data_IF_353049917780
#
_entry.id   IF_353049917780
#
_cell.length_a   1.000
_cell.length_b   1.000
_cell.length_c   1.000
_cell.angle_alpha   90.00
_cell.angle_beta   90.00
_cell.angle_gamma   90.00
#
_symmetry.space_group_name_H-M   'P 1'
#
loop_
_entity.id
_entity.type
_entity.pdbx_description
1 polymer ?
#
# COMPACT_ATOMS: atom_id res chain seq x y z
N UNK A 1 -52.00 102.08 50.80
CA UNK A 1 -50.50 101.62 50.26
C UNK A 1 -50.55 100.14 50.72
N UNK A 2 -50.53 99.91 52.11
CA UNK A 2 -49.85 99.00 52.26
C UNK A 2 -50.39 97.39 51.99
N UNK A 3 -52.07 97.43 51.79
CA UNK A 3 -52.51 95.97 51.12
C UNK A 3 -52.07 96.40 49.66
N UNK A 4 -51.85 97.00 48.86
CA UNK A 4 -50.78 96.54 47.44
C UNK A 4 -49.94 96.14 47.48
N UNK A 5 -49.08 96.62 48.23
CA UNK A 5 -47.65 95.60 48.65
C UNK A 5 -47.56 94.42 49.45
N UNK A 6 -48.38 94.53 50.18
CA UNK A 6 -48.67 92.37 50.72
C UNK A 6 -49.52 91.56 49.74
N UNK A 7 -49.84 92.10 48.72
CA UNK A 7 -50.48 91.50 48.06
C UNK A 7 -49.58 91.30 46.46
N UNK A 8 -48.47 92.18 46.02
CA UNK A 8 -47.54 92.01 45.24
C UNK A 8 -46.47 91.53 45.83
N UNK A 9 -46.14 90.93 47.35
CA UNK A 9 -44.98 90.55 47.36
C UNK A 9 -45.66 88.91 47.83
N UNK A 10 -46.73 88.61 47.97
CA UNK A 10 -47.70 87.23 48.48
C UNK A 10 -47.28 86.97 46.78
N UNK A 11 -47.72 87.66 45.80
CA UNK A 11 -48.10 87.17 44.42
C UNK A 11 -46.20 87.16 43.76
N UNK A 12 -45.55 87.53 44.36
CA UNK A 12 -43.79 87.56 43.88
C UNK A 12 -43.27 86.15 44.65
N UNK A 13 -43.79 85.82 45.96
CA UNK A 13 -43.40 84.66 46.70
C UNK A 13 -44.35 83.15 46.11
N UNK A 14 -45.37 83.25 45.75
CA UNK A 14 -46.27 82.20 45.11
C UNK A 14 -45.53 81.98 43.28
N UNK A 15 -45.06 83.17 42.79
CA UNK A 15 -44.44 82.85 41.35
C UNK A 15 -43.44 82.62 41.61
N UNK A 16 -42.21 82.97 42.27
CA UNK A 16 -41.38 82.23 43.11
C UNK A 16 -41.14 80.73 43.02
N UNK A 17 -42.56 80.50 44.40
CA UNK A 17 -42.58 79.01 44.34
C UNK A 17 -42.96 78.02 42.96
N UNK A 18 -44.17 79.00 42.43
CA UNK A 18 -44.46 77.94 40.97
C UNK A 18 -43.27 77.78 39.81
N UNK A 19 -42.28 78.86 40.05
CA UNK A 19 -41.13 78.41 39.30
C UNK A 19 -40.19 77.58 39.66
N UNK A 20 -39.88 77.51 40.90
CA UNK A 20 -38.94 76.60 41.16
C UNK A 20 -40.09 75.25 40.99
N UNK A 21 -41.14 75.04 41.29
CA UNK A 21 -41.94 73.88 41.58
C UNK A 21 -42.31 73.46 39.71
N UNK A 22 -41.73 74.12 39.08
CA UNK A 22 -41.89 73.92 37.38
C UNK A 22 -40.36 73.64 37.00
N UNK A 23 -39.56 74.22 37.61
CA UNK A 23 -38.04 73.80 37.34
C UNK A 23 -37.96 72.45 38.18
N UNK A 24 -37.86 71.92 39.29
CA UNK A 24 -38.79 70.91 39.62
C UNK A 24 -39.13 69.33 38.67
N UNK A 25 -40.03 69.98 38.46
CA UNK A 25 -40.97 69.26 37.45
C UNK A 25 -39.73 68.87 36.01
N UNK A 26 -39.69 69.81 35.86
CA UNK A 26 -39.28 69.77 34.55
C UNK A 26 -37.94 68.82 34.58
N UNK A 27 -36.95 69.23 36.21
CA UNK A 27 -35.96 68.48 36.45
C UNK A 27 -36.12 66.79 36.56
N UNK A 28 -37.29 66.54 37.02
CA UNK A 28 -37.94 65.37 37.39
C UNK A 28 -38.06 64.70 36.11
N UNK A 29 -39.23 65.06 35.26
CA UNK A 29 -39.37 64.57 34.00
C UNK A 29 -38.33 64.00 33.35
N UNK A 30 -37.37 65.05 33.13
CA UNK A 30 -35.97 64.74 32.51
C UNK A 30 -34.70 64.10 33.29
N UNK A 31 -35.08 63.57 34.39
CA UNK A 31 -34.18 62.33 35.34
C UNK A 31 -35.54 61.13 35.19
N UNK A 32 -36.93 61.25 35.05
CA UNK A 32 -37.51 60.41 34.15
C UNK A 32 -37.41 59.61 33.29
N UNK A 33 -37.19 60.47 31.89
CA UNK A 33 -36.53 60.49 30.43
C UNK A 33 -35.44 59.57 30.19
N UNK A 34 -34.28 59.96 31.17
CA UNK A 34 -33.02 59.40 31.43
C UNK A 34 -32.82 58.17 32.13
N UNK A 35 -33.64 57.81 33.09
CA UNK A 35 -34.21 56.60 33.61
C UNK A 35 -34.55 55.89 32.66
N UNK A 36 -35.39 55.82 31.56
CA UNK A 36 -36.14 55.36 30.99
C UNK A 36 -35.23 54.41 29.53
N UNK A 37 -34.55 55.69 29.40
CA UNK A 37 -33.14 55.47 27.98
C UNK A 37 -32.42 54.49 28.91
N UNK A 38 -31.82 54.60 30.05
CA UNK A 38 -30.64 54.30 30.77
C UNK A 38 -31.12 52.96 30.88
N UNK A 39 -32.80 52.10 31.59
CA UNK A 39 -33.42 51.13 31.12
C UNK A 39 -33.26 50.29 29.77
N UNK A 40 -33.34 51.29 28.96
CA UNK A 40 -33.51 50.83 27.80
C UNK A 40 -32.20 50.39 27.24
N UNK A 41 -31.31 50.87 27.44
CA UNK A 41 -29.82 50.58 27.27
C UNK A 41 -29.33 49.65 28.42
N UNK A 42 -29.77 49.38 29.32
CA UNK A 42 -29.56 47.92 30.26
C UNK A 42 -30.15 46.90 29.21
N UNK A 43 -31.53 46.93 29.13
CA UNK A 43 -32.13 45.62 28.29
C UNK A 43 -31.06 45.69 27.09
N UNK A 44 -30.72 46.71 26.60
CA UNK A 44 -30.19 46.33 24.83
C UNK A 44 -28.73 45.36 25.80
N UNK A 45 -27.94 46.07 26.29
CA UNK A 45 -26.70 45.44 26.69
C UNK A 45 -27.28 43.96 27.22
N UNK A 46 -27.93 43.64 28.40
CA UNK A 46 -28.38 42.50 28.49
C UNK A 46 -28.19 41.38 27.11
N UNK A 47 -29.54 41.91 26.40
CA UNK A 47 -28.99 41.35 24.46
C UNK A 47 -28.12 40.85 24.38
N UNK A 48 -26.90 42.24 24.30
CA UNK A 48 -26.09 41.66 23.33
C UNK A 48 -24.98 41.08 24.09
N UNK A 49 -24.99 40.80 25.39
CA UNK A 49 -24.48 40.32 26.41
C UNK A 49 -24.98 38.66 26.05
N UNK A 50 -26.08 38.16 26.20
CA UNK A 50 -26.48 37.11 26.26
C UNK A 50 -26.50 36.57 24.64
N UNK A 51 -26.37 36.81 23.51
CA UNK A 51 -25.60 36.44 22.01
C UNK A 51 -24.31 36.60 22.18
N UNK A 52 -23.71 37.13 22.73
CA UNK A 52 -21.97 37.05 23.23
C UNK A 52 -21.73 36.04 23.51
N UNK A 53 -22.78 35.08 24.90
CA UNK A 53 -22.51 33.71 25.32
C UNK A 53 -22.97 32.97 24.78
N UNK A 54 -23.85 32.70 23.78
CA UNK A 54 -23.96 32.06 23.18
C UNK A 54 -23.13 32.04 21.86
N UNK A 55 -22.09 32.75 21.11
CA UNK A 55 -21.31 32.70 19.75
C UNK A 55 -20.32 32.17 20.92
N UNK A 56 -19.82 32.25 21.99
CA UNK A 56 -18.81 31.80 22.83
C UNK A 56 -19.14 29.96 22.83
N UNK A 57 -20.42 29.79 23.48
CA UNK A 57 -20.41 28.54 23.21
C UNK A 57 -20.66 27.83 21.52
N UNK A 58 -20.51 28.77 20.31
CA UNK A 58 -20.83 27.61 19.15
C UNK A 58 -19.43 28.09 18.92
N UNK A 59 -18.05 28.80 19.39
CA UNK A 59 -17.03 29.06 19.01
C UNK A 59 -16.54 27.63 19.57
N UNK A 60 -16.31 27.35 21.06
CA UNK A 60 -16.37 26.05 21.56
C UNK A 60 -16.35 24.90 20.74
N UNK A 61 -17.61 24.90 20.41
CA UNK A 61 -18.27 23.33 19.56
C UNK A 61 -17.49 23.67 18.31
N UNK A 62 -16.75 24.56 17.66
CA UNK A 62 -16.13 24.47 17.07
C UNK A 62 -14.51 24.55 17.19
N UNK A 63 -14.41 24.68 17.76
CA UNK A 63 -12.66 24.04 18.58
C UNK A 63 -12.51 22.68 19.04
N UNK A 64 -13.63 22.04 19.15
CA UNK A 64 -13.76 21.08 19.53
C UNK A 64 -13.38 19.99 18.23
N UNK A 65 -14.63 20.38 17.54
CA UNK A 65 -14.88 19.98 15.90
C UNK A 65 -13.38 19.81 15.16
N UNK A 66 -12.51 21.22 14.98
CA UNK A 66 -11.73 21.42 14.51
C UNK A 66 -10.49 20.93 14.98
N UNK A 67 -10.56 20.28 16.54
CA UNK A 67 -9.39 19.41 17.60
C UNK A 67 -9.91 17.53 16.80
N UNK A 68 -11.13 17.15 16.40
CA UNK A 68 -10.79 16.26 16.02
C UNK A 68 -10.70 16.31 15.00
N UNK A 69 -10.95 17.07 14.34
CA UNK A 69 -10.47 17.00 12.00
C UNK A 69 -8.70 16.44 12.53
N UNK A 70 -8.37 17.13 13.27
CA UNK A 70 -7.03 16.74 13.34
C UNK A 70 -6.21 16.44 13.68
N UNK A 71 -6.74 15.43 14.82
CA UNK A 71 -6.82 14.35 15.20
C UNK A 71 -6.91 12.82 13.90
N UNK A 72 -8.08 13.17 12.97
CA UNK A 72 -8.49 12.14 12.31
C UNK A 72 -6.98 12.86 10.89
N UNK A 73 -6.62 14.32 10.95
CA UNK A 73 -5.52 14.10 9.92
C UNK A 73 -4.32 13.88 10.46
N UNK A 74 -3.99 13.54 11.33
CA UNK A 74 -2.81 12.97 12.33
C UNK A 74 -3.01 11.59 12.18
N UNK A 75 -3.96 10.86 12.76
CA UNK A 75 -4.25 9.54 12.09
C UNK A 75 -4.24 8.65 10.27
N UNK A 76 -4.59 9.83 9.36
CA UNK A 76 -4.45 9.61 8.06
C UNK A 76 -3.04 9.70 7.47
N UNK A 77 -2.41 10.65 8.02
CA UNK A 77 -0.88 10.72 7.82
C UNK A 77 -0.10 9.52 8.41
N UNK A 78 -0.71 8.85 9.24
CA UNK A 78 0.26 8.05 9.97
C UNK A 78 -0.31 6.33 9.26
N UNK A 79 -1.43 6.66 8.89
CA UNK A 79 -1.59 5.35 7.63
C UNK A 79 -0.90 5.34 6.22
N UNK A 80 -0.82 6.81 5.44
CA UNK A 80 -0.01 6.73 4.60
C UNK A 80 1.25 6.86 4.62
N UNK A 81 2.25 6.85 5.59
CA UNK A 81 3.37 6.75 5.62
C UNK A 81 3.45 4.91 6.09
N UNK A 82 2.61 4.55 6.18
CA UNK A 82 2.55 3.02 6.79
C UNK A 82 2.36 2.46 5.70
N UNK A 83 1.04 2.55 4.57
CA UNK A 83 1.25 2.25 3.52
C UNK A 83 2.30 2.56 2.47
N UNK A 84 3.50 3.76 2.69
CA UNK A 84 4.30 3.68 2.10
C UNK A 84 5.79 2.92 1.92
N UNK A 85 5.57 3.10 3.28
CA UNK A 85 6.69 1.59 4.02
C UNK A 85 6.36 0.66 3.29
N UNK A 86 4.90 -0.02 3.38
CA UNK A 86 4.45 -1.23 2.92
C UNK A 86 5.05 -1.09 0.99
N UNK A 87 4.42 -0.10 0.41
CA UNK A 87 4.77 0.05 -1.25
C UNK A 87 6.45 0.01 -1.66
N UNK A 88 7.23 0.44 -0.85
CA UNK A 88 8.56 0.46 -0.52
C UNK A 88 9.37 -1.12 -1.04
N UNK A 89 8.45 -1.93 0.32
CA UNK A 89 8.61 -3.27 0.43
C UNK A 89 8.21 -3.95 -1.24
N UNK A 90 7.05 -3.61 -1.44
CA UNK A 90 6.82 -4.18 -2.70
C UNK A 90 7.57 -3.74 -3.91
N UNK A 91 8.35 -2.68 -4.12
CA UNK A 91 9.40 -2.42 -5.12
C UNK A 91 10.32 -3.51 -5.01
N UNK A 92 10.60 -3.48 -3.53
CA UNK A 92 12.11 -4.25 -3.35
C UNK A 92 11.72 -5.91 -3.95
N UNK A 93 10.67 -6.43 -3.43
CA UNK A 93 9.92 -7.66 -4.33
C UNK A 93 10.21 -7.78 -4.94
N UNK A 94 9.75 -6.88 -5.65
CA UNK A 94 9.78 -6.71 -7.92
C UNK A 94 10.96 -7.25 -8.38
N UNK A 95 12.04 -5.77 -7.56
CA UNK A 95 13.34 -5.94 -7.86
C UNK A 95 14.18 -7.27 -8.14
N UNK A 96 14.09 -7.81 -6.93
CA UNK A 96 14.29 -9.59 -6.34
C UNK A 96 13.66 -10.53 -7.29
N UNK A 97 12.72 -10.28 -7.84
CA UNK A 97 11.82 -11.04 -8.49
C UNK A 97 12.22 -10.69 -10.17
N UNK A 98 12.88 -9.64 -10.54
CA UNK A 98 13.02 -9.46 -11.92
C UNK A 98 14.48 -10.17 -12.19
N UNK A 99 15.32 -10.03 -10.90
CA UNK A 99 16.56 -10.46 -10.90
C UNK A 99 16.67 -12.09 -10.74
N UNK A 100 16.10 -12.47 -9.96
CA UNK A 100 15.78 -13.60 -10.51
C UNK A 100 15.42 -14.79 -11.53
N UNK A 101 14.19 -13.30 -12.50
CA UNK A 101 13.90 -13.95 -14.12
C UNK A 101 15.01 -13.71 -14.75
N UNK A 102 15.92 -13.14 -14.36
CA UNK A 102 16.77 -12.70 -15.16
C UNK A 102 18.46 -14.03 -15.30
N UNK A 103 18.42 -14.27 -13.64
CA UNK A 103 19.14 -15.56 -13.71
C UNK A 103 18.46 -16.71 -14.21
N UNK A 104 17.16 -16.71 -13.98
CA UNK A 104 16.76 -18.27 -14.77
C UNK A 104 17.02 -18.21 -15.99
N UNK A 105 16.56 -16.99 -16.96
CA UNK A 105 16.76 -16.42 -18.46
C UNK A 105 18.38 -17.26 -18.85
N UNK A 106 19.10 -17.20 -17.92
CA UNK A 106 20.75 -16.94 -18.20
C UNK A 106 20.96 -18.63 -17.86
N UNK A 107 20.27 -19.40 -17.45
CA UNK A 107 20.71 -20.52 -16.89
C UNK A 107 19.79 -21.60 -18.05
N UNK A 108 18.96 -21.13 -18.25
CA UNK A 108 18.06 -21.55 -19.12
C UNK A 108 18.93 -21.54 -20.56
N UNK A 109 19.44 -20.26 -20.79
CA UNK A 109 20.25 -20.43 -22.33
C UNK A 109 21.50 -20.96 -22.18
N UNK A 110 21.85 -21.58 -20.87
CA UNK A 110 23.23 -22.14 -20.56
C UNK A 110 22.68 -23.51 -20.90
N UNK A 111 21.48 -24.58 -19.97
CA UNK A 111 21.61 -25.56 -20.75
C UNK A 111 20.68 -25.90 -22.24
N UNK A 112 20.19 -24.85 -22.86
CA UNK A 112 20.39 -24.93 -24.30
C UNK A 112 21.29 -25.55 -24.78
N UNK A 113 22.48 -24.94 -24.69
CA UNK A 113 23.73 -25.22 -25.55
C UNK A 113 24.11 -26.33 -25.18
N UNK A 114 24.20 -26.67 -23.34
CA UNK A 114 24.89 -27.84 -23.06
C UNK A 114 23.72 -29.08 -23.87
N UNK A 115 22.44 -28.85 -23.79
CA UNK A 115 21.95 -29.90 -24.77
C UNK A 115 22.00 -29.84 -26.54
N UNK A 116 22.47 -29.15 -26.82
CA UNK A 116 22.90 -28.98 -28.47
C UNK A 116 24.29 -29.56 -28.32
N UNK A 117 25.34 -29.12 -27.30
CA UNK A 117 26.70 -30.02 -26.89
C UNK A 117 26.53 -31.39 -26.95
N UNK A 118 25.34 -32.07 -26.43
CA UNK A 118 25.14 -33.51 -25.91
C UNK A 118 24.73 -33.92 -27.21
N UNK A 119 23.80 -33.52 -27.70
CA UNK A 119 23.06 -33.92 -28.94
C UNK A 119 23.80 -33.94 -30.35
N UNK A 120 25.00 -33.16 -30.26
CA UNK A 120 26.05 -33.05 -31.55
C UNK A 120 27.06 -34.32 -31.05
N UNK A 121 27.28 -34.61 -29.68
CA UNK A 121 28.17 -35.63 -29.54
C UNK A 121 27.72 -36.78 -29.56
N UNK A 122 26.34 -37.14 -29.11
CA UNK A 122 25.57 -38.00 -29.64
C UNK A 122 25.36 -38.27 -31.09
N UNK A 123 25.68 -37.51 -32.43
CA UNK A 123 25.59 -37.88 -33.47
C UNK A 123 26.84 -38.46 -34.06
N UNK A 124 27.95 -37.72 -33.05
CA UNK A 124 29.21 -38.07 -33.85
C UNK A 124 29.25 -39.65 -33.41
N UNK A 125 28.56 -39.94 -32.20
CA UNK A 125 28.74 -41.36 -31.72
C UNK A 125 27.94 -42.55 -33.08
N UNK A 126 27.22 -42.38 -33.61
CA UNK A 126 26.57 -42.86 -34.76
C UNK A 126 27.40 -43.70 -35.90
N UNK A 127 28.45 -42.95 -36.18
CA UNK A 127 28.86 -44.11 -37.18
C UNK A 127 29.69 -44.96 -36.47
N UNK A 128 30.32 -44.65 -35.25
CA UNK A 128 31.19 -45.40 -34.51
C UNK A 128 30.15 -46.77 -34.10
N UNK A 129 29.16 -46.54 -33.55
CA UNK A 129 27.79 -47.31 -33.64
C UNK A 129 27.72 -48.32 -34.34
N UNK A 130 27.87 -47.55 -35.45
CA UNK A 130 27.43 -48.22 -37.09
C UNK A 130 28.65 -49.68 -37.46
N UNK A 131 29.77 -48.99 -36.93
CA UNK A 131 31.09 -49.34 -37.22
C UNK A 131 31.03 -50.64 -36.36
N UNK A 132 30.88 -50.67 -34.78
CA UNK A 132 30.64 -51.84 -33.82
C UNK A 132 29.64 -52.99 -34.35
N UNK A 133 28.69 -52.51 -34.91
CA UNK A 133 27.64 -53.43 -35.46
C UNK A 133 28.38 -54.42 -36.73
N UNK A 134 28.82 -53.79 -37.61
CA UNK A 134 29.36 -54.25 -38.84
C UNK A 134 31.11 -55.13 -38.19
N UNK A 135 31.78 -54.86 -37.42
CA UNK A 135 32.37 -55.61 -36.90
C UNK A 135 31.73 -56.88 -36.33
N UNK A 136 30.93 -56.40 -35.48
CA UNK A 136 30.27 -58.02 -34.58
C UNK A 136 29.76 -58.78 -35.68
N UNK A 137 29.02 -58.55 -36.98
CA UNK A 137 28.31 -59.18 -37.75
C UNK A 137 29.77 -59.97 -38.92
N UNK A 138 30.76 -59.41 -38.86
CA UNK A 138 32.08 -59.65 -39.96
C UNK A 138 32.30 -60.84 -38.82
N UNK A 139 32.92 -60.99 -37.44
CA UNK A 139 33.42 -61.91 -36.24
C UNK A 139 32.11 -62.91 -36.48
N UNK A 140 30.97 -62.74 -36.16
CA UNK A 140 29.65 -63.94 -36.39
C UNK A 140 29.95 -64.91 -37.91
N UNK A 141 30.23 -64.02 -38.56
CA UNK A 141 30.48 -64.27 -39.86
C UNK A 141 31.88 -65.34 -39.88
N UNK A 142 32.89 -65.11 -39.48
CA UNK A 142 34.35 -65.33 -39.26
C UNK A 142 34.09 -66.95 -38.43
N UNK A 143 33.70 -66.77 -36.84
CA UNK A 143 33.23 -67.74 -36.47
C UNK A 143 32.46 -68.89 -36.81
N UNK A 144 31.55 -68.77 -37.85
CA UNK A 144 30.54 -69.58 -38.41
C UNK A 144 31.28 -70.35 -39.75
N UNK A 145 32.68 -69.44 -39.99
CA UNK A 145 33.36 -70.37 -41.07
C UNK A 145 33.88 -71.07 -39.83
N UNK A 146 34.75 -70.52 -39.08
CA UNK A 146 35.49 -71.66 -38.42
C UNK A 146 35.27 -73.16 -38.10
N UNK A 147 33.50 -72.68 -37.59
CA UNK A 147 32.70 -73.85 -36.70
C UNK A 147 32.84 -75.00 -38.20
N UNK A 148 33.09 -74.25 -39.10
CA UNK A 148 32.82 -75.27 -40.44
C UNK A 148 33.88 -75.68 -41.02
N UNK A 149 34.92 -75.26 -40.69
CA UNK A 149 36.62 -75.60 -41.56
C UNK A 149 37.20 -76.55 -39.82
N UNK A 150 36.64 -76.90 -38.72
CA UNK A 150 37.05 -77.49 -37.58
C UNK A 150 35.79 -78.67 -38.11
N UNK A 151 34.83 -78.70 -38.54
CA UNK A 151 33.56 -79.77 -38.82
C UNK A 151 34.32 -80.89 -39.68
N UNK A 152 34.69 -80.18 -40.90
CA UNK A 152 35.46 -80.68 -41.93
C UNK A 152 36.84 -81.56 -41.65
N UNK A 153 37.90 -80.57 -40.61
CA UNK A 153 39.05 -81.62 -40.31
C UNK A 153 38.54 -82.48 -39.54
N UNK A 154 37.05 -82.47 -38.08
CA UNK A 154 36.82 -83.52 -37.46
C UNK A 154 36.36 -84.62 -38.74
N UNK A 155 35.66 -84.82 -39.71
CA UNK A 155 35.61 -85.53 -40.45
C UNK A 155 36.48 -85.88 -41.19
N UNK A 156 37.89 -85.54 -41.92
CA UNK A 156 38.36 -85.79 -42.55
C UNK A 156 39.34 -86.75 -41.56
N UNK A 157 39.45 -86.01 -39.96
CA UNK A 157 40.24 -87.20 -39.46
C UNK A 157 39.52 -88.07 -38.89
N UNK A 158 38.52 -88.47 -38.76
CA UNK A 158 37.82 -89.48 -38.45
C UNK A 158 38.05 -90.83 -39.80
N UNK A 159 37.63 -90.06 -40.99
CA UNK A 159 38.27 -90.59 -42.51
C UNK A 159 39.61 -91.55 -42.43
N UNK A 160 40.23 -90.24 -42.06
CA UNK A 160 42.16 -90.91 -41.76
C UNK A 160 42.00 -92.51 -40.83
N UNK A 161 41.75 -91.88 -39.63
CA UNK A 161 41.48 -93.13 -38.15
C UNK A 161 40.84 -94.43 -38.70
N UNK A 162 39.73 -93.93 -40.00
CA UNK A 162 38.94 -95.53 -40.26
C UNK A 162 39.90 -96.25 -41.09
N UNK A 163 40.96 -95.32 -41.99
CA UNK A 163 42.13 -96.41 -42.95
C UNK A 163 43.08 -96.43 -41.89
N UNK A 164 43.25 -96.29 -40.75
CA UNK A 164 44.54 -96.91 -40.25
C UNK A 164 44.26 -98.24 -39.86
N UNK A 165 45.47 -99.11 -40.25
CA UNK A 165 45.21 -100.98 -39.73
C UNK A 165 44.90 -101.13 -38.26
N UNK A 166 44.69 -101.29 -37.24
CA UNK A 166 44.65 -101.46 -36.31
C UNK A 166 43.95 -100.52 -34.83
N UNK A 167 43.32 -99.66 -35.70
CA UNK A 167 42.29 -99.09 -34.41
C UNK A 167 40.30 -99.06 -34.40
N UNK A 168 40.27 -100.01 -35.44
CA UNK A 168 39.05 -100.55 -34.90
C UNK A 168 39.04 -101.39 -33.76
N UNK A 169 39.29 -100.84 -32.45
CA UNK A 169 38.62 -101.95 -31.43
C UNK A 169 37.77 -100.95 -30.68
N UNK A 170 36.27 -101.50 -30.63
CA UNK A 170 35.14 -101.34 -30.05
C UNK A 170 34.95 -99.74 -29.55
#
# INVERSE_FOLDING_TARGET
MIRKTLSIVALLLLSGFLINGITMTQNLKRLHAGLESNLESVKTLNQVQSSIIDKNGKLSKMLSTMDRADKGLDDAIGKTDQLLTLLSKVVDYNADTLRLNDQMLKHSSASKRDIQSISQNLAELDPYMKQMDEMLKNLASTAKEDEKYLKEILDSTRHMNSKLPGVNTR
#
